data_IF_755351789969
#
_entry.id   IF_755351789969
#
_cell.length_a   1.000
_cell.length_b   1.000
_cell.length_c   1.000
_cell.angle_alpha   90.00
_cell.angle_beta   90.00
_cell.angle_gamma   90.00
#
_symmetry.space_group_name_H-M   'P 1'
#
loop_
_entity.id
_entity.type
_entity.pdbx_description
1 polymer ?
#
# COMPACT_ATOMS: atom_id res chain seq x y z
N UNK A 1 -18.38 1.43 15.99
CA UNK A 1 -17.58 1.13 16.05
C UNK A 1 -16.97 0.12 15.17
N UNK A 2 -16.24 0.27 14.10
CA UNK A 2 -15.80 -0.92 12.94
C UNK A 2 -14.37 -0.81 13.40
N UNK A 3 -14.22 -1.83 13.87
CA UNK A 3 -12.24 -2.10 14.12
C UNK A 3 -12.39 -3.42 13.37
N UNK A 4 -11.74 -3.15 12.20
CA UNK A 4 -11.36 -4.26 11.21
C UNK A 4 -9.79 -4.69 12.02
N UNK A 5 -9.78 -6.20 12.16
CA UNK A 5 -8.57 -6.97 12.86
C UNK A 5 -7.49 -6.61 11.65
N UNK A 6 -6.38 -6.85 11.62
CA UNK A 6 -5.08 -6.15 11.23
C UNK A 6 -4.89 -7.37 10.32
N UNK A 7 -5.15 -8.92 10.23
CA UNK A 7 -5.50 -10.06 9.26
C UNK A 7 -5.83 -9.54 8.40
N UNK A 8 -7.38 -8.86 8.10
CA UNK A 8 -7.97 -8.70 6.58
C UNK A 8 -7.62 -7.80 6.04
N UNK A 9 -6.19 -6.81 6.70
CA UNK A 9 -5.67 -6.05 5.68
C UNK A 9 -4.35 -6.10 5.02
N UNK A 10 -4.15 -7.76 5.12
CA UNK A 10 -3.12 -7.72 4.17
C UNK A 10 -2.99 -9.19 3.86
N UNK A 11 -4.65 -9.88 3.31
CA UNK A 11 -5.06 -11.22 2.70
C UNK A 11 -4.47 -11.50 1.50
N UNK A 12 -3.71 -12.32 1.49
CA UNK A 12 -3.14 -12.74 0.03
C UNK A 12 -4.40 -13.00 -0.74
N UNK A 13 -4.07 -12.62 -2.33
CA UNK A 13 -5.22 -12.69 -3.00
C UNK A 13 -4.49 -13.67 -4.04
N UNK A 14 -5.68 -14.57 -4.56
CA UNK A 14 -5.06 -16.00 -5.22
C UNK A 14 -5.63 -16.04 -6.47
N UNK A 15 -5.44 -14.54 -6.92
CA UNK A 15 -6.03 -14.12 -8.34
C UNK A 15 -4.66 -13.15 -8.68
N UNK A 16 -3.37 -12.92 -8.02
CA UNK A 16 -2.65 -12.35 -8.33
C UNK A 16 -1.61 -12.38 -7.25
N UNK A 17 -0.46 -13.40 -7.86
CA UNK A 17 0.17 -13.97 -7.17
C UNK A 17 1.59 -12.75 -6.09
N UNK A 18 1.75 -12.79 -5.36
CA UNK A 18 2.10 -11.67 -4.18
C UNK A 18 1.86 -10.35 -3.96
N UNK A 19 0.30 -10.56 -4.31
CA UNK A 19 -0.19 -9.34 -3.94
C UNK A 19 -1.04 -9.85 -2.71
N UNK A 20 -1.67 -8.61 -2.31
CA UNK A 20 -2.59 -8.51 -0.98
C UNK A 20 -3.15 -7.35 -1.08
N UNK A 21 -4.97 -7.75 -0.61
CA UNK A 21 -6.21 -6.99 -0.59
C UNK A 21 -5.99 -6.94 0.58
N UNK A 22 -7.05 -5.49 0.80
CA UNK A 22 -7.06 -5.09 2.07
C UNK A 22 -8.81 -4.59 1.63
N UNK A 23 -9.64 -3.82 3.25
CA UNK A 23 -10.92 -3.42 3.24
C UNK A 23 -10.63 -2.48 3.68
N UNK A 24 -10.71 -1.04 2.86
CA UNK A 24 -10.34 0.30 3.47
C UNK A 24 -11.76 0.63 4.27
N UNK A 25 -10.92 1.96 4.85
CA UNK A 25 -12.55 2.53 5.85
C UNK A 25 -13.64 3.19 5.33
N UNK A 26 -13.84 3.33 4.05
CA UNK A 26 -14.69 3.85 2.89
C UNK A 26 -15.86 2.22 2.48
N UNK A 27 -15.50 1.35 3.22
CA UNK A 27 -15.85 -0.23 2.98
C UNK A 27 -15.04 -0.34 1.25
N UNK A 28 -14.55 0.21 0.73
CA UNK A 28 -13.95 -0.76 -0.49
C UNK A 28 -12.61 -1.38 -0.69
N UNK A 29 -12.45 -1.77 -1.02
CA UNK A 29 -11.36 -3.11 -1.84
C UNK A 29 -10.14 -2.71 -2.25
N UNK A 30 -8.74 -2.75 -1.63
CA UNK A 30 -7.95 -2.20 -1.91
C UNK A 30 -6.92 -2.94 -2.39
N UNK A 31 -5.83 -3.19 -3.28
CA UNK A 31 -4.61 -4.22 -3.57
C UNK A 31 -3.21 -3.39 -3.16
N UNK A 32 -2.18 -3.84 -2.44
CA UNK A 32 -1.29 -4.07 -2.65
C UNK A 32 -0.71 -5.18 -3.49
N UNK A 33 0.04 -4.85 -4.72
CA UNK A 33 0.94 -5.07 -5.75
C UNK A 33 2.17 -5.27 -6.01
N UNK A 34 3.30 -6.00 -6.08
CA UNK A 34 4.61 -5.66 -7.42
C UNK A 34 3.87 -4.88 -8.72
N UNK A 35 4.68 -4.32 -8.84
CA UNK A 35 4.96 -3.61 -10.01
C UNK A 35 5.26 -4.29 -11.22
N UNK A 36 4.60 -5.10 -12.05
CA UNK A 36 4.91 -5.40 -13.64
C UNK A 36 6.68 -5.50 -14.34
N UNK A 37 6.50 -3.61 -14.15
CA UNK A 37 7.81 -3.08 -14.59
C UNK A 37 9.05 -2.62 -14.10
N UNK A 38 9.07 -2.34 -12.70
CA UNK A 38 9.99 -1.81 -11.68
C UNK A 38 9.90 -2.37 -10.68
N UNK A 39 10.67 -1.88 -9.13
CA UNK A 39 10.97 -2.36 -7.94
C UNK A 39 9.23 -1.92 -7.19
N UNK A 40 8.54 -1.09 -8.14
CA UNK A 40 7.64 -0.75 -6.97
C UNK A 40 6.81 -1.15 -6.18
N UNK A 41 6.15 -0.97 -5.34
CA UNK A 41 4.68 -1.38 -4.50
C UNK A 41 3.92 -0.34 -4.97
N UNK A 42 2.47 -1.46 -6.05
CA UNK A 42 1.84 -0.35 -5.93
C UNK A 42 0.36 -0.52 -4.89
N UNK A 43 -0.24 0.16 -5.14
CA UNK A 43 -1.70 0.52 -4.65
C UNK A 43 -2.58 0.87 -5.42
N UNK A 44 -3.79 -0.17 -5.43
CA UNK A 44 -5.19 0.11 -6.33
C UNK A 44 -5.78 0.31 -5.40
N UNK A 45 -7.04 1.19 -6.31
CA UNK A 45 -8.46 0.56 -5.46
C UNK A 45 -9.16 -0.08 -6.18
N UNK A 46 -10.74 -0.54 -5.91
CA UNK A 46 -11.50 -1.10 -6.10
C UNK A 46 -11.62 -1.40 -7.79
N UNK A 47 -11.30 -0.82 -8.65
CA UNK A 47 -11.62 0.12 -9.86
C UNK A 47 -10.11 -0.45 -10.75
N UNK A 48 -8.90 -0.91 -9.96
CA UNK A 48 -7.73 -1.13 -10.55
C UNK A 48 -6.77 0.04 -11.00
N UNK A 49 -7.07 1.10 -10.49
CA UNK A 49 -6.58 2.83 -10.96
C UNK A 49 -5.48 2.44 -9.33
N UNK A 50 -3.71 2.76 -9.88
CA UNK A 50 -3.24 3.08 -8.82
C UNK A 50 -3.17 4.49 -8.49
N UNK A 51 -3.42 4.15 -7.07
CA UNK A 51 -3.46 5.23 -6.25
C UNK A 51 -2.67 6.14 -5.15
N UNK A 52 -1.31 4.73 -4.70
CA UNK A 52 -0.31 5.04 -4.04
C UNK A 52 1.15 4.11 -4.67
N UNK A 53 2.42 4.28 -4.98
CA UNK A 53 3.39 3.18 -4.59
C UNK A 53 4.24 3.47 -3.77
N UNK A 54 5.00 2.48 -3.36
CA UNK A 54 6.21 2.61 -2.69
C UNK A 54 7.65 2.14 -3.42
N UNK A 55 8.22 2.81 -3.91
CA UNK A 55 9.29 3.04 -4.37
C UNK A 55 10.48 2.49 -3.40
N UNK A 56 11.27 1.58 -4.34
CA UNK A 56 12.68 0.96 -2.75
C UNK A 56 13.70 1.56 -3.52
N UNK A 57 14.48 2.52 -2.42
CA UNK A 57 15.35 3.43 -2.73
C UNK A 57 16.38 2.96 -2.40
N UNK A 58 18.12 3.04 -2.66
CA UNK A 58 18.96 2.80 -2.30
C UNK A 58 19.31 3.81 -1.35
N UNK A 59 19.81 3.50 0.22
CA UNK A 59 19.95 4.04 1.40
C UNK A 59 20.57 5.09 1.34
N UNK A 60 19.55 6.15 1.07
CA UNK A 60 20.15 7.74 1.08
C UNK A 60 20.12 8.50 2.17
N UNK A 61 21.26 9.30 2.43
CA UNK A 61 21.74 9.41 3.85
C UNK A 61 20.70 11.08 3.89
N UNK A 62 19.51 11.55 4.67
CA UNK A 62 19.03 12.97 4.56
C UNK A 62 19.59 13.42 6.58
N UNK A 63 19.18 14.65 6.81
CA UNK A 63 19.45 14.92 7.79
C UNK A 63 19.06 14.20 8.84
N UNK A 64 17.85 13.73 8.66
CA UNK A 64 17.02 13.10 10.11
C UNK A 64 17.34 11.40 9.78
N UNK A 65 18.28 10.89 8.94
CA UNK A 65 18.67 9.72 8.72
C UNK A 65 18.67 8.91 7.78
N UNK A 66 18.84 7.86 7.59
CA UNK A 66 19.06 7.35 6.13
C UNK A 66 17.46 6.63 5.58
N UNK A 67 17.12 6.51 4.50
CA UNK A 67 15.81 6.62 3.70
C UNK A 67 16.30 5.38 2.99
N UNK A 68 15.14 4.48 3.19
CA UNK A 68 15.69 2.79 2.75
C UNK A 68 14.31 2.92 0.89
N UNK A 69 13.57 3.56 1.44
CA UNK A 69 12.53 3.74 0.27
C UNK A 69 11.39 5.27 0.81
N UNK A 70 10.34 5.67 -0.55
CA UNK A 70 9.51 6.85 -0.48
C UNK A 70 8.10 5.90 -0.76
N UNK A 71 7.24 6.58 0.07
CA UNK A 71 5.84 5.81 -0.50
C UNK A 71 5.49 7.34 -1.09
N UNK A 72 4.64 7.43 -2.32
CA UNK A 72 4.13 8.11 -2.72
C UNK A 72 2.77 7.82 -2.86
N UNK A 73 1.88 9.36 -2.51
CA UNK A 73 0.12 9.26 -2.59
C UNK A 73 0.04 10.05 -3.73
N UNK A 74 -0.66 9.34 -5.20
CA UNK A 74 -1.42 10.17 -5.79
C UNK A 74 -2.49 10.93 -5.69
N UNK A 75 -1.85 12.29 -5.79
CA UNK A 75 -3.79 12.83 -5.65
C UNK A 75 -4.30 13.49 -6.14
N UNK A 76 -5.12 12.72 -7.54
CA UNK A 76 -5.31 12.26 -8.79
C UNK A 76 -6.20 11.98 -9.00
N UNK A 77 -5.49 10.40 -8.43
CA UNK A 77 -6.42 9.11 -8.68
C UNK A 77 -7.31 8.49 -8.01
N UNK A 78 -7.99 7.40 -8.12
CA UNK A 78 -8.86 6.45 -7.56
C UNK A 78 -9.73 7.66 -6.77
N UNK A 79 -11.04 8.41 -7.44
CA UNK A 79 -11.89 9.84 -6.99
C UNK A 79 -11.11 10.48 -6.27
N UNK A 80 -9.63 10.57 -6.33
CA UNK A 80 -8.88 12.09 -4.96
C UNK A 80 -9.14 11.62 -3.90
N UNK A 81 -9.45 10.88 -3.55
CA UNK A 81 -9.95 10.40 -1.62
C UNK A 81 -8.45 10.07 -1.10
N UNK A 82 -7.32 9.45 -1.33
CA UNK A 82 -6.39 9.04 -1.32
C UNK A 82 -5.60 10.16 -0.30
N UNK A 83 -5.81 11.38 -0.54
CA UNK A 83 -5.34 12.43 0.31
C UNK A 83 -6.79 12.66 1.60
N UNK A 84 -7.15 11.64 1.81
CA UNK A 84 -8.37 11.79 3.10
C UNK A 84 -7.72 11.28 4.55
N UNK A 85 -7.63 12.14 5.40
CA UNK A 85 -6.37 11.53 6.85
C UNK A 85 -6.67 10.28 7.14
N UNK A 86 -7.88 9.53 7.02
CA UNK A 86 -8.11 7.95 7.21
C UNK A 86 -7.74 7.09 6.23
N UNK A 87 -7.32 7.68 5.02
CA UNK A 87 -7.41 6.52 3.62
C UNK A 87 -5.68 7.15 3.56
N UNK A 88 -4.92 8.19 4.13
CA UNK A 88 -3.24 8.27 4.19
C UNK A 88 -2.88 7.24 5.32
N UNK A 89 -3.57 7.62 6.55
CA UNK A 89 -3.04 6.43 7.32
C UNK A 89 -3.56 5.09 7.19
N UNK A 90 -4.12 4.65 6.99
CA UNK A 90 -4.70 3.59 5.95
C UNK A 90 -3.43 3.12 4.84
N UNK A 91 -2.89 3.63 4.10
CA UNK A 91 -2.19 3.45 2.61
C UNK A 91 -0.75 3.18 3.58
N UNK A 92 -0.99 4.17 4.23
CA UNK A 92 0.59 4.01 5.38
C UNK A 92 0.72 2.71 5.94
N UNK A 93 -0.09 2.39 6.49
CA UNK A 93 0.05 1.31 7.46
C UNK A 93 -0.19 -0.17 6.93
N UNK A 94 -1.19 -0.09 5.85
CA UNK A 94 -0.62 -1.15 4.56
C UNK A 94 0.17 -1.56 4.12
N UNK A 95 1.11 -0.39 3.38
CA UNK A 95 2.33 -0.39 2.98
C UNK A 95 3.09 -0.95 3.54
N UNK A 96 3.08 -1.00 5.05
CA UNK A 96 4.42 -1.29 5.71
C UNK A 96 4.03 -2.53 6.56
N UNK A 97 2.65 -2.98 6.64
CA UNK A 97 2.31 -4.62 6.45
C UNK A 97 2.51 -5.30 5.57
N UNK A 98 2.01 -4.83 4.35
CA UNK A 98 2.32 -5.90 3.56
C UNK A 98 4.08 -5.56 3.04
N UNK A 99 4.95 -4.82 3.32
CA UNK A 99 6.55 -4.79 3.29
C UNK A 99 7.06 -6.68 3.73
N UNK A 100 6.58 -6.34 5.48
CA UNK A 100 6.77 -7.17 6.50
C UNK A 100 6.29 -8.30 6.08
N UNK A 101 5.30 -8.43 5.34
CA UNK A 101 4.64 -10.11 5.36
C UNK A 101 5.41 -10.38 3.94
N UNK A 102 5.98 -9.50 3.06
CA UNK A 102 6.76 -10.02 2.00
C UNK A 102 8.29 -10.31 2.21
N UNK A 103 8.74 -9.97 3.58
CA UNK A 103 9.86 -9.74 3.79
C UNK A 103 10.21 -11.19 4.71
N UNK A 104 8.87 -11.87 4.83
CA UNK A 104 8.92 -12.73 6.23
C UNK A 104 8.26 -14.01 5.41
N UNK A 105 7.75 -14.23 4.10
CA UNK A 105 7.09 -14.94 3.59
C UNK A 105 6.05 -15.47 4.27
N UNK A 106 4.85 -14.46 4.80
CA UNK A 106 3.70 -14.93 5.61
C UNK A 106 2.67 -14.25 4.57
#
# INVERSE_FOLDING_TARGET
>A
QNTLPMSNLVRADPRVFGSRVFDGPDGLQYRWRPSPTNADILLQDANGVVIAFFHPTSPTRHQIGDVYGELHLLRNAGAGTVMHPPIMDMVTVTAMLFRFCAANNL
#
